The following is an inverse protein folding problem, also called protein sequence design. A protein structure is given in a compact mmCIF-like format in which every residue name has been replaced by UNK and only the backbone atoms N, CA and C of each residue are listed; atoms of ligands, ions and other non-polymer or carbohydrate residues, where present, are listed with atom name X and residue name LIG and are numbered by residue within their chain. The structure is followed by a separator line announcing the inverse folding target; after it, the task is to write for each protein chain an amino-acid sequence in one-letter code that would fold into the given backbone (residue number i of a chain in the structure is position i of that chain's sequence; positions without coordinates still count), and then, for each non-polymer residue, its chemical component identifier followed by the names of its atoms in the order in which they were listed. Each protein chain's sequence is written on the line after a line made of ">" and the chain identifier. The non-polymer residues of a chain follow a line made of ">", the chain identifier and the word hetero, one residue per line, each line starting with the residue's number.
data_IF_424296775499
#
_entry.id   IF_424296775499
#
_cell.length_a   1.000
_cell.length_b   1.000
_cell.length_c   1.000
_cell.angle_alpha   90.00
_cell.angle_beta   90.00
_cell.angle_gamma   90.00
#
_symmetry.space_group_name_H-M   'P 1'
#
loop_
_entity.id
_entity.type
_entity.pdbx_description
1 polymer ?
#
# COMPACT_ATOMS: atom_id res chain seq x y z
N UNK A 1 0.25 -0.11 11.32
CA UNK A 1 0.13 0.65 12.74
C UNK A 1 -1.22 1.70 12.12
N UNK A 2 -1.01 2.68 11.43
CA UNK A 2 -1.91 3.62 11.10
C UNK A 2 -3.36 3.21 10.56
N UNK A 3 -3.17 2.24 9.27
CA UNK A 3 -4.29 1.85 8.35
C UNK A 3 -5.09 0.11 9.73
N UNK A 4 -4.62 -0.11 10.32
CA UNK A 4 -4.82 -0.85 11.96
C UNK A 4 -5.75 0.05 12.44
N UNK A 5 -4.98 1.10 12.65
CA UNK A 5 -5.97 1.98 13.86
C UNK A 5 -7.18 2.40 13.27
N UNK A 6 -6.97 2.89 12.14
CA UNK A 6 -8.08 3.65 11.51
C UNK A 6 -9.28 2.49 11.35
N UNK A 7 -8.95 0.88 10.70
CA UNK A 7 -9.77 -0.09 10.55
C UNK A 7 -10.56 0.17 12.27
N UNK A 8 -10.33 -0.24 13.15
CA UNK A 8 -10.52 -0.12 14.49
C UNK A 8 -11.44 0.75 15.30
N UNK A 9 -11.26 2.08 14.65
CA UNK A 9 -11.51 3.63 15.25
C UNK A 9 -13.29 3.31 14.58
N UNK A 10 -12.94 2.48 13.10
CA UNK A 10 -14.22 2.74 12.57
C UNK A 10 -15.75 1.82 12.60
N UNK A 11 -14.68 0.93 13.91
CA UNK A 11 -16.01 -0.20 14.80
C UNK A 11 -16.03 0.21 15.85
N UNK A 12 -15.93 1.65 16.07
CA UNK A 12 -16.05 1.65 17.86
C UNK A 12 -15.06 1.45 18.61
N UNK A 13 -13.80 1.12 18.28
CA UNK A 13 -13.22 0.21 19.34
C UNK A 13 -12.18 1.67 19.61
N UNK A 14 -11.80 1.16 21.27
CA UNK A 14 -10.71 2.52 21.75
C UNK A 14 -9.27 2.10 21.07
N UNK A 15 -8.32 2.74 20.37
CA UNK A 15 -7.37 2.75 20.01
C UNK A 15 -5.90 3.40 20.79
N UNK A 16 -4.85 2.74 21.71
CA UNK A 16 -3.70 3.95 21.90
C UNK A 16 -2.27 3.36 21.09
N UNK A 17 -1.60 4.40 19.92
CA UNK A 17 -0.34 4.45 19.65
C UNK A 17 0.20 4.31 20.34
N UNK A 18 1.61 3.05 20.82
CA UNK A 18 2.40 3.22 21.16
C UNK A 18 3.83 3.61 20.14
N UNK A 19 4.52 4.47 19.70
CA UNK A 19 5.98 4.43 18.76
C UNK A 19 7.49 4.32 19.63
N UNK A 20 8.12 4.07 19.77
CA UNK A 20 9.56 4.23 20.31
C UNK A 20 10.01 5.29 19.85
N UNK A 21 9.45 6.16 18.66
CA UNK A 21 10.89 7.18 17.64
C UNK A 21 9.48 8.53 17.96
N UNK A 22 10.47 9.47 18.13
CA UNK A 22 9.97 10.87 18.62
C UNK A 22 8.28 10.84 17.39
N UNK A 23 8.54 10.64 15.98
CA UNK A 23 7.57 10.71 15.14
C UNK A 23 7.26 9.77 14.42
N UNK A 24 5.88 9.48 13.92
CA UNK A 24 5.55 8.64 12.85
C UNK A 24 6.79 8.27 11.65
N UNK A 25 6.86 7.45 11.21
CA UNK A 25 7.18 6.70 10.00
C UNK A 25 8.75 7.56 9.85
N UNK A 26 9.34 7.56 10.76
CA UNK A 26 10.86 7.54 11.01
C UNK A 26 12.00 6.75 10.41
N UNK A 27 10.72 5.32 10.20
CA UNK A 27 11.76 4.29 9.96
C UNK A 27 11.48 3.94 8.21
N UNK A 28 11.15 2.75 8.12
CA UNK A 28 10.77 2.11 6.27
C UNK A 28 9.25 3.05 5.42
N UNK A 29 8.33 3.49 6.46
CA UNK A 29 7.42 4.38 6.21
C UNK A 29 8.33 6.00 5.38
N UNK A 30 9.11 6.41 5.80
CA UNK A 30 9.13 7.50 5.84
C UNK A 30 9.48 8.19 4.12
N UNK A 31 9.68 7.15 3.50
CA UNK A 31 10.35 7.32 1.93
C UNK A 31 9.88 8.43 1.40
N UNK A 32 10.23 9.50 0.87
CA UNK A 32 9.70 10.71 0.14
C UNK A 32 8.46 10.47 -1.08
N UNK A 33 9.03 9.28 -2.23
CA UNK A 33 8.15 8.27 -3.14
C UNK A 33 8.42 6.65 -2.50
N UNK A 34 7.04 6.32 -3.17
CA UNK A 34 6.74 4.78 -3.80
C UNK A 34 6.32 4.54 -4.67
N UNK A 35 6.48 3.36 -4.95
CA UNK A 35 5.90 2.59 -5.74
C UNK A 35 4.66 2.09 -5.54
N UNK A 36 3.51 1.89 -6.28
CA UNK A 36 2.51 0.88 -5.90
C UNK A 36 1.80 -0.12 -7.01
N UNK A 37 2.00 -0.72 -7.17
CA UNK A 37 1.59 -1.95 -8.31
C UNK A 37 1.38 -3.83 -7.26
N UNK A 38 1.07 -4.15 -8.17
CA UNK A 38 0.91 -5.93 -7.62
C UNK A 38 2.07 -6.69 -7.57
N UNK A 39 2.17 -7.36 -7.16
CA UNK A 39 3.05 -8.63 -7.17
C UNK A 39 2.64 -9.66 -7.65
N UNK A 40 2.49 -9.66 -9.41
CA UNK A 40 2.08 -10.93 -9.92
C UNK A 40 3.02 -12.39 -10.03
N UNK A 41 2.85 -13.41 -10.62
CA UNK A 41 3.70 -14.56 -10.65
C UNK A 41 3.23 -15.61 -11.60
N UNK A 42 2.34 -15.46 -12.21
CA UNK A 42 1.53 -16.27 -13.40
C UNK A 42 1.12 -17.66 -12.36
N UNK A 43 0.95 -17.68 -11.44
CA UNK A 43 1.04 -19.16 -10.91
C UNK A 43 -0.16 -19.22 -10.11
N UNK A 44 -1.31 -18.34 -10.56
CA UNK A 44 -3.00 -18.36 -9.84
C UNK A 44 -2.78 -19.06 -8.40
N UNK A 45 -1.82 -19.02 -7.80
CA UNK A 45 -1.31 -19.00 -6.18
C UNK A 45 -1.89 -17.85 -5.31
N UNK A 46 -1.71 -18.93 -4.32
CA UNK A 46 -2.44 -17.54 -3.00
C UNK A 46 -1.31 -16.51 -2.99
N UNK A 47 -0.30 -16.15 -3.55
CA UNK A 47 0.95 -14.87 -3.16
C UNK A 47 -0.29 -13.66 -4.36
N UNK A 48 -0.57 -14.36 -4.98
CA UNK A 48 -0.95 -13.51 -6.63
C UNK A 48 -2.41 -13.15 -6.55
N UNK A 49 -3.22 -14.07 -6.54
CA UNK A 49 -4.33 -13.94 -5.19
C UNK A 49 -4.59 -13.13 -4.49
N UNK A 50 -3.79 -12.41 -3.53
CA UNK A 50 -3.40 -11.73 -2.43
C UNK A 50 -3.09 -10.54 -2.81
N UNK A 51 -2.21 -10.20 -4.09
CA UNK A 51 -1.56 -9.12 -4.41
C UNK A 51 -2.77 -8.71 -5.16
N UNK A 52 -2.92 -9.52 -6.02
CA UNK A 52 -4.26 -8.94 -7.12
C UNK A 52 -5.25 -8.45 -5.95
N UNK A 53 -5.77 -8.99 -5.06
CA UNK A 53 -7.06 -8.63 -4.28
C UNK A 53 -6.41 -7.07 -3.55
N UNK A 54 -5.68 -7.38 -3.19
CA UNK A 54 -4.66 -6.13 -2.12
C UNK A 54 -4.46 -4.47 -2.84
N UNK A 55 -3.87 -4.93 -4.09
CA UNK A 55 -3.81 -3.56 -4.82
C UNK A 55 -4.88 -3.34 -5.51
N UNK A 56 -6.17 -3.74 -5.87
CA UNK A 56 -7.12 -3.04 -5.86
C UNK A 56 -8.59 -2.34 -4.70
N UNK A 57 -8.15 -3.33 -3.63
CA UNK A 57 -8.34 -2.34 -2.34
C UNK A 57 -7.91 -1.65 -2.03
N UNK A 58 -6.30 -1.60 -1.80
CA UNK A 58 -5.55 -0.31 -1.40
C UNK A 58 -5.89 1.01 -2.45
N UNK A 59 -5.62 1.02 -3.31
CA UNK A 59 -6.31 1.97 -4.32
C UNK A 59 -7.53 2.78 -3.94
N UNK A 60 -8.09 1.46 -4.43
CA UNK A 60 -9.73 2.38 -3.78
C UNK A 60 -9.53 3.06 -2.26
N UNK A 61 -8.94 2.66 -1.39
CA UNK A 61 -8.90 2.69 0.17
C UNK A 61 -8.03 4.35 -0.49
N UNK A 62 -7.60 4.60 -1.08
CA UNK A 62 -6.34 5.48 -0.94
C UNK A 62 -7.20 6.92 -1.71
N UNK A 63 -8.23 6.16 -2.72
CA UNK A 63 -8.84 7.40 -3.15
C UNK A 63 -9.83 7.58 -2.11
N UNK A 64 -10.34 6.70 -1.69
CA UNK A 64 -11.59 7.41 -0.69
C UNK A 64 -10.86 8.53 0.30
N UNK A 65 -9.92 8.20 0.74
CA UNK A 65 -8.88 8.69 2.24
C UNK A 65 -8.87 10.23 1.26
N UNK A 66 -8.59 10.37 0.23
CA UNK A 66 -7.67 11.59 -0.54
C UNK A 66 -9.33 12.35 -1.01
N UNK A 67 -10.36 11.59 -0.90
CA UNK A 67 -11.58 12.57 -1.12
C UNK A 67 -12.03 12.68 0.44
N UNK A 68 -11.50 12.27 1.27
CA UNK A 68 -12.14 12.86 2.48
C UNK A 68 -11.42 13.98 3.35
N UNK A 69 -10.64 13.99 2.57
CA UNK A 69 -9.52 15.12 3.02
C UNK A 69 -8.39 15.02 3.40
N UNK A 70 -8.24 13.98 3.46
CA UNK A 70 -6.66 13.11 3.80
C UNK A 70 -5.60 13.81 2.65
N UNK A 71 -4.64 14.45 2.70
CA UNK A 71 -4.23 15.43 1.66
C UNK A 71 -2.87 14.90 2.10
N UNK A 72 -2.30 13.88 0.77
CA UNK A 72 -0.36 13.38 0.82
C UNK A 72 -0.63 13.21 -0.88
N UNK A 73 0.75 13.30 -0.83
CA UNK A 73 1.51 13.88 -2.59
C UNK A 73 1.41 12.30 -3.21
N UNK A 74 0.76 11.86 -4.23
CA UNK A 74 0.72 11.25 -5.38
C UNK A 74 0.47 11.61 -6.92
N UNK A 75 0.65 10.50 -7.34
CA UNK A 75 0.07 10.55 -8.67
C UNK A 75 -0.31 9.13 -9.24
N UNK A 76 -1.76 8.76 -9.76
CA UNK A 76 -1.65 7.53 -10.23
C UNK A 76 -1.14 7.25 -11.84
N UNK A 77 -0.03 7.61 -11.88
CA UNK A 77 0.33 7.70 -13.65
C UNK A 77 0.76 6.49 -13.65
N UNK A 78 0.52 5.32 -13.07
CA UNK A 78 1.09 3.83 -13.69
C UNK A 78 2.28 3.92 -13.57
N UNK A 79 2.53 2.32 -13.61
CA UNK A 79 4.05 2.00 -13.49
C UNK A 79 4.33 0.77 -14.58
N UNK A 80 5.14 1.12 -15.10
CA UNK A 80 5.93 0.16 -16.35
C UNK A 80 6.98 -0.69 -15.55
N UNK A 81 6.70 -2.12 -15.37
CA UNK A 81 8.17 -2.87 -14.88
C UNK A 81 8.78 -3.43 -16.38
N UNK A 82 9.77 -3.09 -16.60
CA UNK A 82 10.13 -3.72 -17.99
C UNK A 82 11.35 -5.02 -18.04
N UNK A 83 10.85 -5.86 -19.36
CA UNK A 83 11.80 -7.34 -18.72
C UNK A 83 13.17 -7.00 -19.75
N UNK A 84 14.01 -6.11 -18.56
CA UNK A 84 15.54 -5.75 -19.02
C UNK A 84 16.53 -7.04 -19.36
N UNK A 85 16.29 -8.28 -18.35
CA UNK A 85 17.15 -9.35 -18.18
C UNK A 85 15.63 -10.63 -18.63
N UNK A 86 16.81 -11.39 -18.73
CA UNK A 86 16.27 -12.90 -19.21
C UNK A 86 15.40 -13.64 -18.05
N UNK A 87 15.92 -12.66 -16.69
CA UNK A 87 14.85 -13.22 -15.49
C UNK A 87 13.91 -11.99 -15.19
N UNK A 88 13.58 -11.24 -15.47
CA UNK A 88 12.63 -10.00 -15.52
C UNK A 88 11.34 -10.82 -16.52
N UNK A 89 11.99 -11.02 -18.08
CA UNK A 89 11.02 -11.76 -18.82
C UNK A 89 10.42 -13.02 -18.55
N UNK A 90 10.66 -13.44 -17.48
CA UNK A 90 10.14 -14.90 -17.02
C UNK A 90 9.19 -14.28 -15.93
N UNK A 91 7.88 -13.71 -16.23
CA UNK A 91 6.57 -13.69 -15.35
C UNK A 91 5.74 -15.24 -15.64
#
# INVERSE_FOLDING_TARGET
>A
SALTALALLRRGAKVTLYCQDEQPAQNASGNQQAALYPLLNGHDDPLEHFFTSAFTFARRQYDQLSNNTILFDHQWCGVSQLAYDEKSGKK
#
